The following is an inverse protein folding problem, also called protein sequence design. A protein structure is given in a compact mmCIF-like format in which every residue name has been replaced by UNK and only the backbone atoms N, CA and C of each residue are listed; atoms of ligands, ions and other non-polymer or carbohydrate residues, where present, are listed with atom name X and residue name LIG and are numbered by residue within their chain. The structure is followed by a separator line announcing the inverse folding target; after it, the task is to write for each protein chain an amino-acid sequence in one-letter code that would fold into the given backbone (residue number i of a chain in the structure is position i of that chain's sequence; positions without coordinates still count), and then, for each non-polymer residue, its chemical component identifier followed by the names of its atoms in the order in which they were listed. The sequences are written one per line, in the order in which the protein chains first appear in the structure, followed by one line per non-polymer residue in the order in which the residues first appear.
data_IF_733998742335
#
_entry.id   IF_733998742335
#
_cell.length_a   1.000
_cell.length_b   1.000
_cell.length_c   1.000
_cell.angle_alpha   90.00
_cell.angle_beta   90.00
_cell.angle_gamma   90.00
#
_symmetry.space_group_name_H-M   'P 1'
#
loop_
_entity.id
_entity.type
_entity.pdbx_description
1 polymer ?
#
# COMPACT_ATOMS: atom_id res chain seq x y z
N UNK A 1 29.97 14.42 -24.04
CA UNK A 1 31.18 13.22 -24.85
C UNK A 1 31.91 12.72 -23.95
N UNK A 2 32.09 11.04 -23.28
CA UNK A 2 32.71 10.57 -22.39
C UNK A 2 32.48 11.28 -20.98
N UNK A 3 31.41 10.53 -20.00
CA UNK A 3 31.30 10.32 -18.25
C UNK A 3 30.62 9.25 -18.17
N UNK A 4 30.86 8.30 -18.76
CA UNK A 4 30.01 6.98 -18.52
C UNK A 4 30.88 5.62 -18.19
N UNK A 5 31.21 6.08 -16.76
CA UNK A 5 32.09 5.32 -16.13
C UNK A 5 31.93 4.97 -15.01
N UNK A 6 31.53 3.53 -14.42
CA UNK A 6 31.52 3.21 -12.66
C UNK A 6 29.75 3.74 -11.84
N UNK A 7 29.06 2.68 -12.74
CA UNK A 7 27.35 2.47 -11.68
C UNK A 7 28.39 1.27 -11.18
N UNK A 8 28.49 0.38 -10.01
CA UNK A 8 29.01 -0.64 -9.60
C UNK A 8 27.43 -1.93 -9.24
N UNK A 9 27.63 -2.40 -10.21
CA UNK A 9 26.81 -3.58 -10.38
C UNK A 9 27.08 -4.11 -9.17
N UNK A 10 25.89 -4.22 -8.19
CA UNK A 10 25.95 -5.02 -7.06
C UNK A 10 25.36 -5.70 -7.02
N UNK A 11 25.90 -7.48 -7.88
CA UNK A 11 25.85 -8.45 -7.82
C UNK A 11 25.74 -9.25 -6.46
N UNK A 12 25.46 -8.97 -5.70
CA UNK A 12 24.92 -10.09 -4.65
C UNK A 12 24.88 -11.75 -4.92
N UNK A 13 26.03 -11.99 -4.69
CA UNK A 13 26.20 -13.69 -5.26
C UNK A 13 26.26 -14.26 -3.36
N UNK A 14 24.95 -14.92 -2.90
CA UNK A 14 25.06 -15.12 -1.60
C UNK A 14 25.78 -16.55 -1.75
N UNK A 15 26.71 -16.22 -1.20
CA UNK A 15 27.20 -18.24 -1.30
C UNK A 15 26.17 -18.63 -0.41
N UNK A 16 25.53 -19.52 -0.17
CA UNK A 16 25.00 -20.52 0.80
C UNK A 16 25.81 -21.70 1.30
N UNK A 17 26.32 -21.25 2.21
CA UNK A 17 27.19 -22.17 3.44
C UNK A 17 26.30 -22.86 4.08
N UNK A 18 26.10 -23.86 3.60
CA UNK A 18 25.16 -25.48 4.49
C UNK A 18 25.89 -24.70 5.86
N UNK A 19 25.30 -24.85 6.62
CA UNK A 19 25.40 -24.95 8.21
C UNK A 19 24.84 -25.95 8.54
N UNK A 20 25.99 -27.30 8.71
CA UNK A 20 24.89 -28.76 9.43
C UNK A 20 24.66 -27.99 11.00
N UNK A 21 23.16 -28.34 11.12
CA UNK A 21 23.18 -28.05 12.64
C UNK A 21 23.27 -29.76 13.13
N UNK A 22 24.11 -29.66 13.94
CA UNK A 22 24.40 -31.33 14.69
C UNK A 22 22.98 -30.67 15.80
N UNK A 23 22.18 -31.98 15.83
CA UNK A 23 20.64 -32.06 16.52
C UNK A 23 21.53 -32.32 17.82
N UNK A 24 21.24 -31.89 19.06
CA UNK A 24 21.60 -31.56 20.19
C UNK A 24 20.29 -32.23 20.55
N UNK A 25 20.23 -33.51 21.56
CA UNK A 25 18.75 -34.41 21.95
C UNK A 25 17.79 -33.01 22.80
N UNK A 26 17.04 -32.90 22.36
CA UNK A 26 15.89 -32.14 22.92
C UNK A 26 15.66 -32.92 24.16
N UNK A 27 16.06 -33.15 25.26
CA UNK A 27 14.98 -33.97 26.81
C UNK A 27 13.47 -32.90 26.58
N UNK A 28 13.03 -33.92 27.01
CA UNK A 28 11.46 -34.26 26.66
C UNK A 28 10.83 -33.57 28.14
N UNK A 29 10.17 -32.44 27.81
CA UNK A 29 9.41 -32.05 28.90
C UNK A 29 7.77 -32.14 28.74
N UNK A 30 7.37 -33.90 29.02
CA UNK A 30 6.60 -33.99 29.05
C UNK A 30 5.32 -33.02 30.46
N UNK A 31 4.66 -32.26 30.05
CA UNK A 31 3.68 -31.67 30.69
C UNK A 31 2.13 -31.18 29.55
N UNK A 32 0.98 -31.70 30.18
CA UNK A 32 -0.09 -31.62 29.34
C UNK A 32 -0.64 -29.82 29.16
N UNK A 33 -0.06 -29.42 27.70
CA UNK A 33 -0.37 -28.35 26.96
C UNK A 33 -1.23 -29.02 26.21
N UNK A 34 -2.69 -28.49 26.93
CA UNK A 34 -4.03 -28.70 26.17
C UNK A 34 -3.99 -28.60 24.67
N UNK A 35 -3.18 -28.82 23.89
CA UNK A 35 -3.68 -28.45 22.06
C UNK A 35 -4.66 -28.96 21.92
N UNK A 36 -5.84 -28.04 21.18
CA UNK A 36 -6.66 -28.75 20.57
C UNK A 36 -6.62 -29.50 19.70
N UNK A 37 -6.82 -31.11 19.81
CA UNK A 37 -6.62 -32.11 18.86
C UNK A 37 -7.32 -31.88 17.18
N UNK A 38 -6.04 -32.32 16.74
CA UNK A 38 -6.34 -32.45 15.31
C UNK A 38 -7.62 -33.27 14.88
N UNK A 39 -8.22 -31.99 14.04
CA UNK A 39 -9.62 -32.51 13.46
C UNK A 39 -9.23 -33.29 12.46
N UNK A 40 -9.41 -34.69 12.43
CA UNK A 40 -9.03 -36.13 11.63
C UNK A 40 -9.79 -36.04 10.67
N UNK A 41 -9.00 -35.80 9.00
CA UNK A 41 -9.62 -35.38 7.82
C UNK A 41 -10.45 -34.03 7.55
N UNK A 42 -9.88 -33.09 8.19
CA UNK A 42 -9.98 -31.86 8.19
C UNK A 42 -9.19 -31.10 6.85
N UNK A 43 -9.86 -30.36 6.12
CA UNK A 43 -9.17 -29.93 4.56
C UNK A 43 -7.87 -28.93 5.36
N UNK A 44 -6.48 -29.18 4.96
CA UNK A 44 -5.37 -28.60 5.17
C UNK A 44 -5.33 -26.80 4.46
N UNK A 45 -6.09 -26.14 4.51
CA UNK A 45 -6.28 -24.44 4.29
C UNK A 45 -4.93 -23.76 4.56
N UNK A 46 -4.40 -22.89 3.45
CA UNK A 46 -3.30 -21.65 3.50
C UNK A 46 -4.17 -20.71 3.40
N UNK A 47 -4.28 -19.75 4.33
CA UNK A 47 -4.68 -18.32 3.44
C UNK A 47 -3.95 -16.91 3.73
N UNK A 48 -4.00 -16.33 2.60
CA UNK A 48 -3.08 -15.60 1.94
C UNK A 48 -4.05 -13.94 2.10
N UNK A 49 -3.80 -12.97 3.04
CA UNK A 49 -4.27 -11.95 3.38
C UNK A 49 -3.53 -11.33 3.65
N UNK A 50 -2.88 -10.10 3.44
CA UNK A 50 -2.19 -9.04 3.98
C UNK A 50 -2.90 -7.73 5.13
N UNK A 51 -4.53 -8.04 4.87
CA UNK A 51 -4.99 -6.95 5.24
C UNK A 51 -6.16 -7.23 6.52
N UNK A 52 -5.98 -9.02 6.29
CA UNK A 52 -6.96 -9.62 7.43
C UNK A 52 -6.24 -10.11 8.82
N UNK A 53 -6.95 -10.05 9.87
CA UNK A 53 -7.05 -10.34 11.09
C UNK A 53 -6.81 -12.24 11.53
N UNK A 54 -5.50 -12.53 10.83
CA UNK A 54 -5.64 -13.87 10.86
C UNK A 54 -6.21 -14.79 12.31
N UNK A 55 -5.62 -14.16 13.20
CA UNK A 55 -5.98 -14.73 14.66
C UNK A 55 -7.06 -14.83 14.56
N UNK A 56 -8.41 -14.21 14.27
CA UNK A 56 -9.64 -14.27 14.67
C UNK A 56 -10.07 -15.23 13.22
N UNK A 57 -9.51 -15.19 12.11
CA UNK A 57 -10.38 -16.26 11.36
C UNK A 57 -9.58 -17.25 11.65
N UNK A 58 -8.71 -17.77 12.09
CA UNK A 58 -8.01 -19.13 12.47
C UNK A 58 -8.83 -19.78 14.09
N UNK A 59 -9.25 -18.47 14.91
CA UNK A 59 -10.47 -18.81 15.92
C UNK A 59 -11.86 -18.88 15.52
N UNK A 60 -12.19 -18.34 14.51
CA UNK A 60 -13.57 -18.36 14.36
C UNK A 60 -13.99 -19.83 13.30
N UNK A 61 -13.30 -19.94 12.34
CA UNK A 61 -13.27 -20.95 11.24
C UNK A 61 -12.35 -22.56 11.63
N UNK A 62 -13.01 -23.21 12.84
CA UNK A 62 -12.19 -24.23 13.58
C UNK A 62 -12.66 -25.78 12.87
N UNK A 63 -13.39 -25.61 11.63
CA UNK A 63 -13.46 -26.69 10.87
C UNK A 63 -12.46 -27.44 9.94
N UNK A 64 -11.34 -26.53 9.58
CA UNK A 64 -10.40 -26.97 8.72
C UNK A 64 -9.00 -26.66 9.61
N UNK A 65 -7.98 -27.58 9.26
CA UNK A 65 -6.56 -27.20 9.51
C UNK A 65 -6.22 -26.15 8.93
N UNK A 66 -5.72 -24.88 9.75
CA UNK A 66 -5.24 -24.06 9.13
C UNK A 66 -3.35 -24.52 8.78
N UNK A 67 -3.04 -24.20 7.94
CA UNK A 67 -1.77 -24.68 7.55
C UNK A 67 -0.75 -23.29 7.25
N UNK A 68 0.22 -22.90 8.15
CA UNK A 68 1.20 -21.90 7.84
C UNK A 68 1.91 -21.77 6.62
N UNK A 69 2.16 -22.96 6.10
CA UNK A 69 3.38 -23.35 4.27
C UNK A 69 1.95 -23.75 3.39
N UNK A 70 1.81 -23.21 2.42
CA UNK A 70 1.01 -22.94 0.74
C UNK A 70 1.54 -24.74 0.58
N UNK A 71 2.69 -24.90 0.76
CA UNK A 71 2.91 -26.19 0.28
C UNK A 71 2.06 -27.47 0.82
N UNK A 72 2.21 -27.17 1.90
CA UNK A 72 1.33 -28.57 2.77
C UNK A 72 -0.04 -28.16 2.56
N UNK A 73 -0.53 -27.15 1.90
CA UNK A 73 -1.99 -27.04 2.05
C UNK A 73 -2.76 -27.40 0.60
N UNK A 74 -4.40 -28.66 1.03
CA UNK A 74 -4.81 -29.07 -0.17
C UNK A 74 -6.00 -27.49 -0.62
N UNK A 75 -6.10 -26.70 0.38
CA UNK A 75 -7.11 -25.44 -0.45
C UNK A 75 -5.87 -24.14 -0.07
N UNK A 76 -5.82 -23.19 -1.29
CA UNK A 76 -5.05 -22.14 -0.72
C UNK A 76 -6.01 -21.21 -1.16
N UNK A 77 -5.83 -20.26 -0.39
CA UNK A 77 -7.10 -18.93 -0.28
C UNK A 77 -6.58 -17.65 -0.79
N UNK A 78 -6.41 -17.26 -1.63
CA UNK A 78 -5.72 -15.90 -2.28
C UNK A 78 -7.02 -14.77 -1.81
N UNK A 79 -6.34 -14.19 -1.50
CA UNK A 79 -7.53 -12.60 -0.70
C UNK A 79 -6.55 -11.40 -1.60
N UNK A 80 -7.47 -10.92 -2.00
CA UNK A 80 -7.04 -9.64 -2.53
C UNK A 80 -7.81 -8.49 -2.18
N UNK A 81 -7.67 -7.44 -1.90
CA UNK A 81 -8.88 -6.16 -1.76
C UNK A 81 -7.89 -4.97 -2.84
N UNK A 82 -9.42 -4.49 -2.97
CA UNK A 82 -8.82 -3.00 -3.50
C UNK A 82 -10.46 -2.44 -3.36
N UNK A 83 -9.54 -0.99 -2.72
CA UNK A 83 -10.88 0.59 -2.81
C UNK A 83 -11.58 0.27 -3.94
N UNK A 84 -12.93 0.23 -3.17
CA UNK A 84 -13.76 0.38 -4.87
C UNK A 84 -14.77 1.81 -4.36
N UNK A 85 -15.55 1.71 -5.61
CA UNK A 85 -16.23 3.23 -5.69
C UNK A 85 -17.13 3.52 -4.46
N UNK A 86 -17.08 2.92 -3.13
CA UNK A 86 -18.22 3.31 -2.04
C UNK A 86 -17.59 3.61 -1.07
N UNK A 87 -16.12 3.95 -0.98
CA UNK A 87 -15.16 3.96 -0.62
C UNK A 87 -14.48 2.88 0.39
N UNK A 88 -15.34 1.72 0.28
CA UNK A 88 -14.85 0.76 1.20
C UNK A 88 -13.90 -0.25 0.40
N UNK A 89 -13.85 -1.23 0.66
CA UNK A 89 -13.10 -2.38 -0.27
C UNK A 89 -13.77 -3.62 -0.80
N UNK A 90 -13.36 -3.99 -2.58
CA UNK A 90 -13.53 -5.20 -2.78
C UNK A 90 -12.59 -6.37 -2.45
N UNK A 91 -12.93 -7.28 -1.78
CA UNK A 91 -12.29 -8.38 -1.19
C UNK A 91 -12.74 -9.64 -2.33
N UNK A 92 -11.65 -9.94 -3.59
CA UNK A 92 -11.90 -11.32 -4.10
C UNK A 92 -11.27 -12.43 -3.21
N UNK A 93 -11.68 -12.99 -3.37
CA UNK A 93 -11.21 -14.73 -2.23
C UNK A 93 -11.61 -15.40 -3.83
N UNK A 94 -10.06 -16.17 -4.11
CA UNK A 94 -9.83 -17.40 -5.54
C UNK A 94 -9.65 -18.10 -4.04
N UNK A 95 -10.01 -19.49 -4.38
CA UNK A 95 -9.94 -20.69 -4.18
C UNK A 95 -8.94 -21.88 -4.86
N UNK A 96 -8.57 -21.97 -5.01
CA UNK A 96 -7.56 -23.18 -5.13
C UNK A 96 -7.03 -24.32 -4.56
N UNK A 97 -7.91 -25.69 -4.84
CA UNK A 97 -7.73 -27.10 -4.49
C UNK A 97 -6.52 -27.48 -5.21
N UNK A 98 -5.87 -28.42 -4.01
CA UNK A 98 -4.23 -29.45 -4.89
C UNK A 98 -4.62 -30.98 -4.29
N UNK A 99 -4.04 -31.75 -4.85
CA UNK A 99 -4.27 -33.01 -4.30
C UNK A 99 -5.51 -33.78 -4.36
N UNK A 100 -6.18 -34.11 -3.66
CA UNK A 100 -7.27 -34.83 -3.72
C UNK A 100 -8.21 -33.46 -4.00
N UNK A 101 -8.24 -32.39 -3.74
CA UNK A 101 -8.94 -31.45 -4.32
C UNK A 101 -8.72 -30.84 -5.38
N UNK A 102 -8.11 -31.53 -6.47
CA UNK A 102 -7.66 -30.74 -7.84
C UNK A 102 -9.32 -30.53 -8.86
N UNK A 103 -9.02 -29.38 -9.54
CA UNK A 103 -10.06 -29.38 -9.81
C UNK A 103 -11.11 -28.17 -9.40
N UNK A 104 -11.12 -28.58 -7.92
CA UNK A 104 -11.99 -27.67 -7.58
C UNK A 104 -11.87 -26.35 -6.93
N UNK A 105 -12.19 -25.50 -7.70
CA UNK A 105 -11.97 -24.02 -8.02
C UNK A 105 -12.78 -22.90 -8.02
N UNK A 106 -13.08 -22.11 -6.57
CA UNK A 106 -14.29 -20.85 -6.21
C UNK A 106 -13.30 -19.49 -6.61
N UNK A 107 -14.34 -19.00 -7.09
CA UNK A 107 -13.84 -16.95 -6.87
C UNK A 107 -15.25 -16.73 -6.17
N UNK A 108 -15.25 -15.73 -5.06
CA UNK A 108 -15.78 -15.45 -4.21
C UNK A 108 -15.67 -14.12 -3.83
N UNK A 109 -16.46 -12.61 -4.32
CA UNK A 109 -16.60 -11.29 -3.95
C UNK A 109 -17.19 -10.87 -2.54
N UNK A 110 -16.82 -9.89 -2.27
CA UNK A 110 -16.99 -9.53 -0.54
C UNK A 110 -16.82 -7.67 -1.00
N UNK A 111 -17.90 -7.27 -0.97
CA UNK A 111 -18.09 -6.13 -0.87
C UNK A 111 -18.07 -5.28 0.43
N UNK A 112 -17.21 -4.07 0.69
CA UNK A 112 -17.76 -3.31 2.06
C UNK A 112 -17.84 -2.00 1.86
N UNK A 113 -18.60 -1.25 2.50
CA UNK A 113 -18.55 0.33 2.68
C UNK A 113 -17.91 0.55 3.70
N UNK A 114 -17.23 2.33 3.48
CA UNK A 114 -16.83 3.09 4.16
C UNK A 114 -17.07 2.74 5.90
N UNK A 115 -18.62 3.08 5.85
CA UNK A 115 -19.06 3.05 7.19
C UNK A 115 -18.81 1.65 8.03
N UNK A 116 -18.32 0.61 7.37
CA UNK A 116 -18.42 -0.57 8.40
C UNK A 116 -17.18 -0.50 8.78
N UNK A 117 -17.31 -1.35 10.68
CA UNK A 117 -16.11 -1.28 11.14
C UNK A 117 -15.66 -2.35 10.77
N UNK A 118 -14.10 -2.53 11.64
CA UNK A 118 -13.08 -3.37 11.66
C UNK A 118 -13.51 -5.05 11.83
N UNK A 119 -15.02 -5.03 12.93
CA UNK A 119 -15.37 -5.89 13.28
C UNK A 119 -16.74 -6.37 12.45
N UNK A 120 -17.55 -5.54 11.66
CA UNK A 120 -18.32 -6.11 10.50
C UNK A 120 -17.66 -6.56 9.32
N UNK A 121 -16.42 -6.09 8.96
CA UNK A 121 -15.81 -6.21 7.96
C UNK A 121 -15.29 -8.10 8.25
N UNK A 122 -14.51 -8.19 9.16
CA UNK A 122 -14.00 -9.30 9.62
C UNK A 122 -14.77 -10.53 9.60
N UNK A 123 -16.46 -9.95 10.02
CA UNK A 123 -17.22 -11.38 9.94
C UNK A 123 -17.94 -11.60 9.10
N UNK A 124 -18.14 -10.50 8.06
CA UNK A 124 -18.15 -10.95 6.79
C UNK A 124 -16.97 -11.76 5.80
N UNK A 125 -16.41 -11.13 6.13
CA UNK A 125 -15.19 -12.11 5.71
C UNK A 125 -15.00 -13.77 5.94
N UNK A 126 -15.21 -13.59 6.98
CA UNK A 126 -15.38 -15.03 8.39
C UNK A 126 -16.40 -16.12 7.30
N UNK A 127 -17.42 -15.47 7.16
CA UNK A 127 -18.53 -16.05 6.31
C UNK A 127 -18.74 -16.33 4.72
N UNK A 128 -17.79 -15.49 3.94
CA UNK A 128 -17.92 -15.87 2.64
C UNK A 128 -16.33 -16.95 2.56
N UNK A 129 -15.44 -16.90 3.35
CA UNK A 129 -14.57 -18.00 3.79
C UNK A 129 -14.58 -18.98 4.22
N UNK A 130 -16.14 -18.96 5.11
CA UNK A 130 -16.77 -20.40 5.39
C UNK A 130 -17.37 -20.89 4.35
N UNK A 131 -18.14 -19.64 3.55
CA UNK A 131 -18.87 -20.30 2.08
C UNK A 131 -18.28 -21.30 1.18
N UNK A 132 -16.90 -20.70 0.62
CA UNK A 132 -16.43 -21.52 0.34
C UNK A 132 -15.25 -22.29 0.51
N UNK A 133 -14.89 -22.64 1.97
CA UNK A 133 -14.48 -23.61 2.22
C UNK A 133 -15.35 -25.41 2.73
N UNK A 134 -16.67 -24.49 2.77
CA UNK A 134 -17.53 -25.33 2.72
C UNK A 134 -17.59 -26.55 1.34
N UNK A 135 -17.35 -26.18 0.56
CA UNK A 135 -17.38 -27.37 -0.89
C UNK A 135 -16.35 -28.20 -0.78
N UNK A 136 -15.29 -27.78 -0.18
CA UNK A 136 -13.92 -28.83 0.46
C UNK A 136 -14.65 -29.63 1.95
N UNK A 137 -15.12 -29.09 2.63
CA UNK A 137 -15.19 -29.84 3.41
C UNK A 137 -16.67 -30.80 3.38
N UNK A 138 -17.23 -31.01 2.36
CA UNK A 138 -18.28 -31.42 1.67
C UNK A 138 -18.01 -32.40 1.20
N UNK A 139 -16.25 -32.50 1.05
CA UNK A 139 -15.77 -33.84 0.33
C UNK A 139 -15.08 -34.87 1.35
N UNK A 140 -15.44 -34.51 3.03
CA UNK A 140 -14.77 -35.35 4.09
C UNK A 140 -15.85 -35.99 5.10
N UNK A 141 -15.81 -36.62 6.01
CA UNK A 141 -16.28 -37.03 6.75
C UNK A 141 -16.95 -35.55 8.15
N UNK A 142 -16.22 -34.57 7.67
CA UNK A 142 -17.09 -33.73 8.32
C UNK A 142 -18.29 -32.93 7.90
N UNK A 143 -18.81 -33.47 6.90
CA UNK A 143 -20.04 -32.91 5.55
C UNK A 143 -21.39 -33.47 6.77
N UNK A 144 -21.69 -34.22 6.90
CA UNK A 144 -22.68 -34.50 8.10
C UNK A 144 -22.41 -33.82 9.10
N UNK A 145 -21.65 -32.89 9.83
CA UNK A 145 -21.45 -32.04 10.43
C UNK A 145 -21.94 -29.91 10.27
N UNK A 146 -21.80 -30.17 9.03
CA UNK A 146 -22.50 -29.15 8.28
C UNK A 146 -23.95 -28.93 8.02
N UNK A 147 -24.19 -27.91 8.87
CA UNK A 147 -25.92 -27.06 8.71
C UNK A 147 -25.90 -25.77 8.19
N UNK A 148 -26.07 -25.80 6.50
CA UNK A 148 -26.59 -24.54 5.97
C UNK A 148 -27.61 -24.34 5.91
N UNK A 149 -27.69 -23.21 6.66
CA UNK A 149 -28.98 -22.11 6.97
C UNK A 149 -29.46 -21.13 5.82
N UNK A 150 -29.95 -21.18 4.40
CA UNK A 150 -30.61 -20.52 3.78
C UNK A 150 -31.74 -19.59 4.81
N UNK A 151 -30.94 -17.91 5.47
CA UNK A 151 -32.18 -17.17 5.62
C UNK A 151 -32.89 -16.46 4.31
N UNK A 152 -33.93 -16.72 4.22
CA UNK A 152 -34.60 -15.87 2.85
C UNK A 152 -35.23 -14.85 3.49
N UNK A 153 -34.36 -13.58 2.73
CA UNK A 153 -34.90 -12.32 2.92
C UNK A 153 -36.32 -11.99 2.39
N UNK A 154 -37.45 -12.62 3.03
CA UNK A 154 -38.74 -11.94 2.49
C UNK A 154 -38.76 -10.25 2.01
N UNK A 155 -37.50 -9.16 2.09
CA UNK A 155 -37.51 -7.92 2.16
C UNK A 155 -37.22 -7.42 0.66
N UNK A 156 -36.75 -8.58 -0.35
CA UNK A 156 -35.96 -8.40 -1.50
C UNK A 156 -37.33 -8.66 -2.30
N UNK A 157 -38.16 -7.46 -2.00
CA UNK A 157 -38.19 -6.60 -3.56
C UNK A 157 -37.10 -5.78 -3.36
N UNK A 158 -36.21 -6.92 -4.86
CA UNK A 158 -35.04 -5.57 -5.43
C UNK A 158 -35.97 -4.05 -5.83
N UNK A 159 -35.61 -3.51 -4.67
CA UNK A 159 -35.46 -2.38 -4.60
C UNK A 159 -34.28 -2.15 -5.18
N UNK A 160 -33.33 -1.63 -5.95
CA UNK A 160 -32.15 -1.35 -6.40
C UNK A 160 -31.96 0.02 -5.37
N UNK A 161 -31.56 -0.11 -4.54
CA UNK A 161 -31.35 1.20 -3.31
C UNK A 161 -30.87 2.41 -4.22
N UNK A 162 -31.56 3.27 -4.39
CA UNK A 162 -31.48 4.48 -5.38
C UNK A 162 -30.21 5.38 -4.45
N UNK A 163 -29.33 5.04 -5.03
CA UNK A 163 -27.57 5.70 -5.13
C UNK A 163 -28.29 7.37 -5.17
N UNK A 164 -28.38 8.31 -4.04
CA UNK A 164 -28.55 9.30 -3.50
C UNK A 164 -26.79 10.14 -3.78
N UNK A 165 -26.15 9.31 -4.00
CA UNK A 165 -24.71 10.10 -3.85
C UNK A 165 -24.15 9.73 -5.91
N UNK A 166 -24.95 8.93 -6.10
CA UNK A 166 -24.09 8.65 -7.47
C UNK A 166 -22.81 8.34 -7.77
N UNK A 167 -23.01 7.52 -7.05
CA UNK A 167 -21.11 7.07 -6.96
C UNK A 167 -19.96 8.07 -6.26
N UNK A 168 -20.58 8.84 -5.43
CA UNK A 168 -19.77 9.77 -4.85
C UNK A 168 -19.40 9.58 -3.10
N UNK A 169 -18.11 9.28 -3.42
CA UNK A 169 -17.73 8.96 -1.89
C UNK A 169 -16.98 9.96 -1.34
N UNK A 170 -17.43 10.42 -0.08
CA UNK A 170 -16.77 12.00 0.59
C UNK A 170 -16.38 11.14 2.24
N UNK A 171 -15.07 11.60 2.66
CA UNK A 171 -14.77 11.02 3.52
C UNK A 171 -13.73 12.86 4.32
N UNK A 172 -14.10 13.03 5.47
CA UNK A 172 -13.07 14.42 6.45
C UNK A 172 -13.04 13.90 7.39
N UNK A 173 -10.93 13.67 7.21
CA UNK A 173 -10.18 12.82 8.53
C UNK A 173 -9.68 13.86 9.20
N UNK A 174 -9.15 13.37 9.81
CA UNK A 174 -7.64 14.38 10.87
C UNK A 174 -7.57 13.24 12.17
N UNK A 175 -6.26 14.00 12.60
CA UNK A 175 -5.27 13.60 13.38
C UNK A 175 -3.94 13.57 14.07
N UNK A 176 -3.84 13.61 15.29
CA UNK A 176 -2.70 14.29 15.11
C UNK A 176 -2.06 13.63 16.88
N UNK A 177 -0.36 13.88 17.06
CA UNK A 177 -0.10 13.48 18.03
C UNK A 177 0.74 14.13 18.74
N UNK A 178 0.95 14.17 20.05
CA UNK A 178 1.26 15.14 21.23
C UNK A 178 2.25 14.66 21.55
N UNK A 179 3.78 14.72 21.73
CA UNK A 179 4.72 14.39 22.57
C UNK A 179 5.43 15.65 23.25
N UNK A 180 5.62 15.12 24.45
CA UNK A 180 6.12 16.43 25.45
C UNK A 180 7.48 15.78 26.34
N UNK A 181 8.56 15.83 26.52
CA UNK A 181 9.35 15.29 27.43
C UNK A 181 9.91 17.09 28.48
N UNK A 182 10.73 17.02 28.91
CA UNK A 182 10.74 18.26 29.98
C UNK A 182 11.90 19.36 29.19
N UNK A 183 12.99 19.21 28.69
CA UNK A 183 13.16 20.05 27.19
C UNK A 183 12.81 19.78 25.66
N UNK A 184 11.48 19.26 25.56
CA UNK A 184 11.30 18.95 24.32
C UNK A 184 10.01 18.47 24.16
N UNK A 185 9.08 19.81 22.69
CA UNK A 185 8.02 19.27 22.86
C UNK A 185 7.75 18.96 21.09
N UNK A 186 6.40 18.12 20.62
CA UNK A 186 6.40 17.90 19.53
C UNK A 186 5.00 18.06 18.93
N UNK A 187 4.35 18.42 18.08
CA UNK A 187 2.84 19.07 17.93
C UNK A 187 2.79 18.46 16.25
N UNK A 188 2.26 17.31 15.89
CA UNK A 188 2.10 16.88 14.56
C UNK A 188 0.19 17.33 14.21
N UNK A 189 -0.15 17.58 13.71
CA UNK A 189 -2.02 17.87 13.29
C UNK A 189 -1.48 17.55 11.76
N UNK A 190 -2.74 16.51 11.41
CA UNK A 190 -3.05 16.65 9.71
C UNK A 190 -4.54 16.42 9.75
N UNK A 191 -5.23 17.51 8.94
CA UNK A 191 -6.47 17.17 8.34
C UNK A 191 -7.21 16.97 7.25
N UNK A 192 -8.21 17.01 6.67
CA UNK A 192 -8.29 16.74 5.01
C UNK A 192 -9.04 16.19 5.05
N UNK A 193 -9.93 16.72 3.25
CA UNK A 193 -11.15 16.06 3.36
C UNK A 193 -11.01 15.52 1.70
N UNK A 194 -11.36 14.50 1.22
CA UNK A 194 -11.69 13.42 -0.01
C UNK A 194 -12.60 13.57 -0.35
N UNK A 195 -13.06 13.39 -1.53
CA UNK A 195 -13.98 13.49 -2.61
C UNK A 195 -13.72 12.51 -3.76
N UNK A 196 -14.38 11.39 -4.00
CA UNK A 196 -13.87 10.83 -5.02
C UNK A 196 -15.38 10.06 -5.20
N UNK A 197 -15.21 9.80 -7.13
CA UNK A 197 -16.21 9.30 -7.48
C UNK A 197 -15.74 8.13 -8.99
N UNK A 198 -15.81 6.85 -8.67
CA UNK A 198 -15.68 6.18 -9.55
C UNK A 198 -16.70 5.47 -10.26
N UNK A 199 -16.67 5.23 -11.76
CA UNK A 199 -17.43 4.41 -12.61
C UNK A 199 -16.46 3.79 -13.42
N UNK A 200 -17.37 3.24 -14.09
CA UNK A 200 -16.35 2.16 -15.47
C UNK A 200 -15.87 2.88 -16.56
N UNK A 201 -16.21 4.32 -16.33
CA UNK A 201 -15.59 5.32 -17.65
C UNK A 201 -14.94 6.38 -16.69
N UNK A 202 -15.25 7.03 -15.64
CA UNK A 202 -14.90 7.77 -14.93
C UNK A 202 -14.63 7.47 -13.76
N UNK A 203 -12.86 8.83 -13.54
CA UNK A 203 -12.66 8.23 -11.83
C UNK A 203 -12.15 9.79 -11.46
N UNK A 204 -12.91 10.33 -11.00
CA UNK A 204 -12.93 11.99 -10.43
C UNK A 204 -11.83 11.47 -8.69
N UNK A 205 -11.05 12.33 -8.34
CA UNK A 205 -10.68 12.41 -7.47
C UNK A 205 -10.01 13.59 -6.98
N UNK A 206 -10.29 14.20 -5.71
CA UNK A 206 -10.49 15.59 -5.06
C UNK A 206 -9.86 15.09 -3.40
N UNK A 207 -8.88 15.67 -3.28
CA UNK A 207 -8.23 15.75 -1.88
C UNK A 207 -7.48 16.96 -1.23
N UNK A 208 -8.38 17.73 -0.17
CA UNK A 208 -7.16 18.52 0.37
C UNK A 208 -6.90 18.12 1.82
N UNK A 209 -5.92 18.66 1.80
CA UNK A 209 -4.77 17.92 2.87
C UNK A 209 -4.12 19.11 3.59
N UNK A 210 -3.84 19.26 4.97
CA UNK A 210 -3.39 20.34 5.50
C UNK A 210 -2.77 19.49 6.72
N UNK A 211 -1.43 20.01 6.99
CA UNK A 211 -0.85 19.25 8.52
C UNK A 211 0.29 20.59 8.61
N UNK A 212 0.22 20.96 10.07
CA UNK A 212 1.23 21.09 10.59
C UNK A 212 2.31 20.67 11.91
N UNK A 213 3.60 20.97 11.65
CA UNK A 213 4.63 20.59 12.49
C UNK A 213 5.34 21.68 13.39
N UNK A 214 4.63 21.37 14.27
CA UNK A 214 5.40 22.10 15.32
C UNK A 214 6.35 21.33 16.38
N UNK A 215 7.48 22.28 16.59
CA UNK A 215 8.26 21.62 17.23
C UNK A 215 9.09 22.35 18.21
N UNK A 216 9.37 22.17 19.48
CA UNK A 216 9.90 23.44 20.69
C UNK A 216 11.47 22.51 21.28
N UNK A 217 12.12 23.18 21.02
CA UNK A 217 13.55 22.46 22.64
C UNK A 217 14.28 23.57 22.95
N UNK A 218 14.68 23.23 24.21
CA UNK A 218 15.47 24.12 25.13
C UNK A 218 16.62 23.67 24.66
N UNK A 219 17.25 24.77 24.09
CA UNK A 219 19.16 24.94 23.86
C UNK A 219 19.86 26.12 24.45
N UNK A 220 20.46 25.98 25.67
CA UNK A 220 21.36 26.87 26.11
C UNK A 220 20.82 28.18 27.50
N UNK A 221 19.00 27.61 27.65
CA UNK A 221 18.42 28.10 27.98
C UNK A 221 17.27 28.92 27.29
N UNK A 222 17.47 29.17 26.12
CA UNK A 222 16.16 29.62 25.25
C UNK A 222 15.54 28.84 24.57
N UNK A 223 14.12 29.08 24.28
CA UNK A 223 13.34 27.88 23.78
C UNK A 223 13.78 28.43 22.30
N UNK A 224 13.85 27.31 21.47
CA UNK A 224 13.57 27.11 19.40
C UNK A 224 12.65 26.70 19.19
N UNK A 225 11.83 27.15 18.35
CA UNK A 225 10.44 27.17 17.80
C UNK A 225 11.05 26.72 15.92
N UNK A 226 10.18 25.81 16.16
CA UNK A 226 10.34 25.47 14.62
C UNK A 226 8.57 24.79 14.32
N UNK A 227 8.20 26.01 13.33
CA UNK A 227 6.39 25.48 12.39
C UNK A 227 6.68 25.53 11.14
N UNK A 228 6.27 24.17 11.02
CA UNK A 228 6.22 24.12 9.38
C UNK A 228 4.67 23.64 8.81
N UNK A 229 3.95 24.26 7.99
CA UNK A 229 2.59 24.16 7.93
C UNK A 229 3.02 23.50 6.09
N UNK A 230 1.62 22.51 5.43
CA UNK A 230 2.21 21.93 4.52
C UNK A 230 -0.04 22.17 4.15
N UNK A 231 0.13 22.77 2.97
CA UNK A 231 -1.92 23.12 2.57
C UNK A 231 -1.56 22.56 1.25
N UNK A 232 -2.19 21.17 1.10
CA UNK A 232 -2.12 20.84 -0.57
C UNK A 232 -3.32 20.43 -0.91
N UNK A 233 -3.97 20.85 -2.12
CA UNK A 233 -4.91 20.43 -3.36
C UNK A 233 -4.67 19.80 -4.02
N UNK A 234 -5.41 18.47 -4.16
CA UNK A 234 -4.62 17.46 -5.74
C UNK A 234 -6.33 17.09 -6.09
N UNK A 235 -6.61 17.25 -7.34
CA UNK A 235 -7.83 17.16 -8.14
C UNK A 235 -7.16 16.08 -9.51
N UNK A 236 -8.07 15.29 -9.58
CA UNK A 236 -8.11 14.90 -11.01
C UNK A 236 -8.87 14.09 -11.80
N UNK A 237 -9.55 14.25 -12.82
CA UNK A 237 -10.64 13.81 -13.82
C UNK A 237 -10.19 12.65 -14.83
N UNK A 238 -10.48 11.38 -14.48
CA UNK A 238 -9.44 10.56 -15.74
C UNK A 238 -10.64 9.44 -16.29
N UNK A 239 -10.78 9.99 -17.53
CA UNK A 239 -11.83 9.25 -18.45
C UNK A 239 -11.13 7.87 -18.87
N UNK A 240 -11.98 6.81 -19.11
CA UNK A 240 -10.82 5.34 -19.50
C UNK A 240 -11.85 5.68 -21.19
N UNK A 241 -10.80 5.63 -22.33
CA UNK A 241 -11.54 5.62 -23.55
C UNK A 241 -11.79 4.49 -24.29
N UNK A 242 -10.69 3.54 -24.01
CA UNK A 242 -11.86 2.19 -24.51
C UNK A 242 -10.29 1.33 -23.46
N UNK A 243 -10.45 0.07 -23.91
CA UNK A 243 -9.60 -1.27 -22.38
C UNK A 243 -8.05 -0.68 -22.10
N UNK A 244 -7.70 -0.15 -22.97
CA UNK A 244 -6.39 0.12 -23.27
C UNK A 244 -5.69 1.76 -23.08
N UNK A 245 -6.63 2.80 -23.38
CA UNK A 245 -6.45 4.11 -23.42
C UNK A 245 -7.41 4.67 -22.38
N UNK A 246 -6.69 5.70 -21.72
CA UNK A 246 -7.06 6.55 -20.40
C UNK A 246 -6.88 7.86 -20.82
N UNK A 247 -7.63 8.92 -20.56
CA UNK A 247 -7.19 10.65 -20.57
C UNK A 247 -7.31 11.23 -20.23
N UNK A 248 -6.44 12.06 -19.36
CA UNK A 248 -6.87 12.79 -17.62
C UNK A 248 -6.30 14.53 -17.76
N UNK A 249 -6.84 14.84 -16.74
CA UNK A 249 -6.25 16.24 -16.45
C UNK A 249 -6.22 16.17 -14.65
N UNK A 250 -5.32 16.52 -14.31
CA UNK A 250 -4.43 16.45 -13.05
C UNK A 250 -4.26 18.18 -12.84
N UNK A 251 -4.57 18.72 -11.35
CA UNK A 251 -4.65 19.84 -10.95
C UNK A 251 -3.92 19.50 -9.03
N UNK A 252 -3.01 20.95 -8.49
CA UNK A 252 -3.04 21.06 -7.64
C UNK A 252 -2.11 22.21 -7.44
N UNK A 253 -2.57 22.60 -6.13
CA UNK A 253 -2.38 23.64 -5.42
C UNK A 253 -1.47 23.30 -4.25
N UNK A 254 -0.58 24.00 -3.76
CA UNK A 254 0.35 23.78 -2.89
C UNK A 254 0.74 24.88 -1.69
N UNK A 255 0.95 25.06 -0.78
CA UNK A 255 1.82 25.90 0.12
C UNK A 255 2.41 25.26 1.15
N UNK A 256 4.02 25.36 1.40
CA UNK A 256 4.40 24.86 2.24
C UNK A 256 6.03 25.30 2.77
N UNK A 257 5.77 26.31 4.05
CA UNK A 257 7.24 26.32 4.47
C UNK A 257 8.55 25.83 4.00
N UNK A 258 8.54 24.33 4.42
CA UNK A 258 9.68 23.42 4.01
C UNK A 258 10.28 23.51 2.87
N UNK A 259 8.90 23.68 1.65
CA UNK A 259 9.32 23.75 0.47
C UNK A 259 10.19 25.45 -0.46
N UNK A 260 9.95 26.11 0.70
CA UNK A 260 10.16 27.46 0.46
C UNK A 260 8.40 28.27 -0.91
N UNK A 261 7.44 27.51 -0.75
CA UNK A 261 6.63 27.27 -1.50
C UNK A 261 5.23 28.44 -0.81
N UNK A 262 4.89 30.19 -1.06
CA UNK A 262 3.87 30.39 -0.79
C UNK A 262 2.68 29.89 -1.38
N UNK A 263 2.58 29.35 -2.88
CA UNK A 263 1.88 29.35 -3.73
C UNK A 263 2.41 28.62 -4.45
N UNK A 264 1.70 27.51 -4.82
CA UNK A 264 2.00 26.69 -6.40
C UNK A 264 0.80 26.26 -6.88
N UNK A 265 0.47 26.59 -8.25
CA UNK A 265 -0.64 26.35 -9.00
C UNK A 265 -0.63 25.87 -10.40
N UNK A 266 -0.93 24.25 -10.42
CA UNK A 266 -0.48 23.62 -11.56
C UNK A 266 -1.70 22.87 -12.15
N UNK A 267 -1.63 23.10 -13.39
CA UNK A 267 -2.74 21.97 -14.68
C UNK A 267 -1.62 21.09 -15.08
N UNK A 268 -2.37 19.48 -15.40
CA UNK A 268 -1.23 18.21 -16.21
C UNK A 268 -2.23 18.20 -16.63
N UNK A 269 -2.72 18.32 -17.68
CA UNK A 269 -3.35 17.08 -19.25
C UNK A 269 -2.24 15.47 -18.88
N UNK A 270 -2.91 14.61 -19.23
CA UNK A 270 -2.42 13.85 -19.35
C UNK A 270 -3.14 12.48 -20.30
N UNK A 271 -2.25 11.23 -20.84
CA UNK A 271 -2.63 10.31 -21.45
C UNK A 271 -1.75 9.27 -20.86
N UNK A 272 -2.71 7.90 -20.59
CA UNK A 272 -2.31 7.12 -20.14
C UNK A 272 -2.75 5.69 -21.03
N UNK A 273 -1.62 4.56 -21.40
CA UNK A 273 -2.35 3.47 -22.51
C UNK A 273 -1.30 2.25 -20.97
N UNK A 274 -2.61 1.52 -20.75
CA UNK A 274 -2.91 0.04 -20.42
C UNK A 274 -2.05 -1.32 -21.29
N UNK A 275 -0.99 -1.83 -21.49
CA UNK A 275 -1.15 -3.24 -22.35
C UNK A 275 -1.86 -3.63 -21.79
N UNK A 276 -2.11 -3.97 -21.04
CA UNK A 276 -3.52 -5.15 -20.17
C UNK A 276 -4.67 -4.54 -20.31
N UNK A 277 -5.54 -5.38 -20.48
CA UNK A 277 -7.18 -4.42 -20.36
C UNK A 277 -7.49 -4.70 -19.10
N UNK A 278 -8.21 -3.20 -18.65
CA UNK A 278 -8.73 -3.15 -17.36
C UNK A 278 -9.31 -3.97 -16.65
N UNK A 279 -10.14 -4.89 -16.97
CA UNK A 279 -10.56 -5.99 -16.37
C UNK A 279 -9.54 -6.97 -15.88
N UNK A 280 -8.32 -7.27 -16.07
CA UNK A 280 -7.07 -7.66 -15.92
C UNK A 280 -6.20 -7.04 -14.50
N UNK A 281 -6.50 -6.06 -14.74
CA UNK A 281 -5.87 -4.99 -14.22
C UNK A 281 -5.54 -5.33 -12.11
N UNK A 282 -6.43 -6.31 -11.94
CA UNK A 282 -6.24 -6.41 -10.50
C UNK A 282 -5.28 -7.53 -10.27
N UNK A 283 -4.78 -8.51 -11.04
CA UNK A 283 -3.41 -8.92 -10.76
C UNK A 283 -2.36 -8.74 -11.63
N UNK A 284 -2.24 -8.12 -12.44
CA UNK A 284 -1.15 -7.82 -13.62
C UNK A 284 -1.42 -6.49 -14.36
N UNK A 285 -0.58 -5.32 -13.91
CA UNK A 285 -0.74 -4.11 -14.40
C UNK A 285 0.57 -3.80 -15.09
N UNK A 286 0.34 -3.09 -15.96
CA UNK A 286 1.53 -2.64 -17.09
C UNK A 286 0.76 -1.39 -17.62
N UNK A 287 1.41 -0.09 -17.36
CA UNK A 287 0.92 1.28 -17.48
C UNK A 287 1.86 2.01 -18.62
N UNK A 288 1.99 3.15 -18.78
CA UNK A 288 2.65 3.94 -19.53
C UNK A 288 2.02 5.34 -19.53
N UNK A 289 2.20 6.47 -18.60
CA UNK A 289 1.60 7.42 -18.44
C UNK A 289 2.57 8.86 -18.99
N UNK A 290 2.02 9.44 -19.86
CA UNK A 290 2.71 10.51 -20.44
C UNK A 290 2.09 12.58 -19.99
N UNK A 291 2.28 13.02 -19.34
CA UNK A 291 1.44 14.17 -18.53
C UNK A 291 2.77 15.54 -19.20
N UNK A 292 2.26 16.41 -19.12
CA UNK A 292 2.69 18.22 -19.60
C UNK A 292 1.96 18.82 -18.39
N UNK A 293 2.85 19.39 -17.84
CA UNK A 293 2.55 19.96 -17.28
C UNK A 293 2.81 22.47 -16.82
N UNK A 294 1.76 22.66 -16.40
CA UNK A 294 1.71 24.16 -16.20
C UNK A 294 2.21 24.14 -14.84
N UNK A 295 2.74 24.77 -14.22
CA UNK A 295 2.59 25.65 -12.69
C UNK A 295 3.15 26.80 -12.42
N UNK A 296 2.48 27.68 -11.65
CA UNK A 296 2.62 29.09 -11.57
C UNK A 296 3.00 29.05 -9.93
N UNK A 297 4.37 29.82 -9.56
CA UNK A 297 4.61 29.42 -8.41
C UNK A 297 5.30 30.81 -7.74
N UNK A 298 5.14 31.16 -6.57
CA UNK A 298 5.04 32.35 -5.54
C UNK A 298 6.29 31.90 -4.74
N UNK A 299 6.67 32.13 -4.26
CA UNK A 299 8.21 31.91 -3.13
C UNK A 299 7.64 32.89 -1.75
N UNK A 300 8.25 32.36 -0.54
CA UNK A 300 8.48 32.91 0.50
C UNK A 300 9.59 33.62 0.64
N UNK A 301 10.94 33.52 0.27
CA UNK A 301 12.27 33.46 0.23
C UNK A 301 12.19 33.70 -1.11
N UNK A 302 13.32 34.36 -1.62
CA UNK A 302 13.88 34.86 -2.93
C UNK A 302 14.70 33.51 -3.30
N UNK A 303 14.61 32.92 -4.13
CA UNK A 303 15.45 31.77 -4.10
C UNK A 303 16.66 31.69 -5.01
N UNK A 304 17.74 30.38 -4.46
CA UNK A 304 18.98 30.65 -4.85
C UNK A 304 19.16 31.24 -6.71
N UNK A 305 18.03 31.27 -7.27
CA UNK A 305 17.72 31.87 -8.77
C UNK A 305 17.19 33.23 -9.16
N UNK A 306 17.24 33.95 -7.91
CA UNK A 306 16.75 35.35 -7.76
C UNK A 306 15.31 35.26 -8.39
N UNK A 307 14.39 34.63 -8.19
CA UNK A 307 12.98 34.18 -8.16
C UNK A 307 12.57 34.60 -7.19
N UNK A 308 11.56 35.57 -6.96
CA UNK A 308 10.40 35.24 -6.23
C UNK A 308 8.85 35.04 -6.62
N UNK A 309 8.99 34.87 -8.02
CA UNK A 309 7.90 33.97 -8.61
C UNK A 309 8.05 33.33 -9.75
N UNK A 310 7.86 32.48 -10.58
CA UNK A 310 7.78 31.96 -11.81
C UNK A 310 7.34 31.03 -12.04
N UNK A 311 7.13 30.79 -13.63
CA UNK A 311 5.94 29.90 -14.34
C UNK A 311 6.66 29.04 -14.67
N UNK A 312 6.25 27.80 -14.70
CA UNK A 312 7.46 26.65 -15.26
C UNK A 312 6.48 25.23 -15.84
N UNK A 313 6.64 25.08 -17.11
CA UNK A 313 6.20 23.91 -17.85
C UNK A 313 7.24 22.65 -17.54
N UNK A 314 6.55 21.23 -17.41
CA UNK A 314 7.45 20.10 -16.99
C UNK A 314 6.62 19.48 -17.65
N UNK A 315 7.42 18.27 -17.98
CA UNK A 315 6.78 16.92 -19.17
C UNK A 315 7.20 15.97 -17.74
N UNK A 316 6.23 14.89 -17.63
CA UNK A 316 6.75 13.30 -17.19
C UNK A 316 6.21 12.39 -18.05
N UNK A 317 6.91 11.33 -17.76
CA UNK A 317 6.77 9.48 -18.38
C UNK A 317 7.08 9.23 -17.50
N UNK A 318 6.05 8.35 -17.21
CA UNK A 318 5.94 7.35 -16.31
C UNK A 318 5.74 5.85 -17.08
N UNK A 319 6.08 4.86 -16.52
CA UNK A 319 5.98 3.46 -16.61
C UNK A 319 6.11 2.89 -15.39
N UNK A 320 4.64 1.90 -15.50
CA UNK A 320 4.71 1.08 -14.04
C UNK A 320 4.26 -0.61 -14.26
N UNK A 321 4.90 -1.67 -13.63
CA UNK A 321 4.82 -2.75 -13.53
C UNK A 321 4.19 -3.23 -12.55
N UNK A 322 3.30 -3.66 -12.30
CA UNK A 322 2.78 -4.67 -11.07
C UNK A 322 2.18 -5.64 -11.28
N UNK A 323 2.87 -7.05 -10.59
CA UNK A 323 2.88 -8.20 -10.70
C UNK A 323 2.05 -8.96 -9.19
N UNK A 324 0.91 -9.41 -8.90
CA UNK A 324 0.25 -10.34 -7.97
C UNK A 324 -0.16 -11.53 -8.19
N UNK A 325 0.72 -12.59 -7.80
CA UNK A 325 0.67 -13.87 -7.81
C UNK A 325 0.62 -14.48 -6.38
N UNK A 326 0.59 -15.99 -6.36
CA UNK A 326 0.48 -16.88 -5.08
C UNK A 326 1.76 -17.32 -4.37
N UNK A 327 3.08 -16.66 -5.13
CA UNK A 327 4.25 -16.73 -4.83
C UNK A 327 4.79 -15.23 -4.45
N UNK A 328 4.01 -14.49 -4.54
CA UNK A 328 4.77 -12.90 -4.26
C UNK A 328 4.06 -11.45 -5.30
N UNK A 329 4.56 -10.87 -4.92
CA UNK A 329 4.08 -9.39 -5.67
C UNK A 329 5.51 -8.88 -5.98
N UNK A 330 5.54 -8.46 -7.39
CA UNK A 330 6.52 -7.12 -7.85
C UNK A 330 5.88 -6.09 -8.24
N UNK A 331 6.64 -4.90 -7.72
CA UNK A 331 5.78 -3.52 -8.27
C UNK A 331 7.19 -3.05 -8.48
N UNK A 332 7.09 -2.40 -9.77
CA UNK A 332 8.35 -1.73 -10.47
C UNK A 332 7.67 -0.19 -11.05
N UNK A 333 8.43 0.71 -10.55
CA UNK A 333 7.73 2.15 -11.57
C UNK A 333 8.66 2.91 -11.61
N UNK A 334 9.13 3.59 -13.16
CA UNK A 334 9.75 4.78 -13.23
C UNK A 334 9.32 5.89 -13.78
N UNK A 335 9.91 6.74 -13.16
CA UNK A 335 8.89 8.32 -13.63
C UNK A 335 10.46 9.11 -13.82
N UNK A 336 10.66 9.78 -15.07
CA UNK A 336 11.29 10.50 -15.59
C UNK A 336 10.36 12.05 -15.32
N UNK A 337 11.02 13.08 -15.04
CA UNK A 337 10.30 14.46 -15.10
C UNK A 337 11.57 15.44 -15.52
N UNK A 338 11.07 16.67 -16.17
CA UNK A 338 12.06 17.65 -16.90
C UNK A 338 11.15 19.17 -16.95
N UNK A 339 11.64 19.84 -16.87
CA UNK A 339 11.19 21.15 -17.33
C UNK A 339 11.33 21.32 -18.84
N UNK A 340 10.38 21.57 -19.62
CA UNK A 340 10.30 21.65 -20.94
C UNK A 340 11.06 23.30 -21.26
N UNK A 341 11.79 23.92 -20.76
CA UNK A 341 12.73 24.87 -20.98
C UNK A 341 14.07 24.81 -20.49
N UNK A 342 14.31 23.79 -19.85
CA UNK A 342 16.11 23.38 -18.77
C UNK A 342 16.01 21.47 -19.24
N UNK A 343 15.91 20.69 -20.00
CA UNK A 343 16.09 19.44 -19.58
C UNK A 343 16.82 19.04 -18.38
N UNK A 344 18.25 19.64 -18.25
CA UNK A 344 19.34 19.67 -17.32
C UNK A 344 18.60 19.59 -16.10
N UNK A 345 17.56 19.77 -15.97
CA UNK A 345 16.76 20.24 -14.06
C UNK A 345 15.83 19.42 -14.74
N UNK A 346 15.92 18.03 -14.29
CA UNK A 346 15.36 17.06 -14.09
C UNK A 346 15.37 15.94 -12.68
N UNK A 347 14.67 15.08 -12.88
CA UNK A 347 14.78 14.25 -11.94
C UNK A 347 14.28 12.54 -12.40
N UNK A 348 14.93 11.76 -11.85
CA UNK A 348 14.56 10.23 -12.35
C UNK A 348 14.32 9.98 -11.05
N UNK A 349 12.97 9.14 -10.75
CA UNK A 349 12.55 8.07 -9.79
C UNK A 349 12.32 7.03 -10.23
N UNK A 350 13.45 5.89 -9.38
CA UNK A 350 13.27 4.47 -9.69
C UNK A 350 12.57 3.85 -8.68
N UNK A 351 10.88 2.89 -8.36
CA UNK A 351 10.31 2.64 -6.92
C UNK A 351 10.29 1.11 -7.51
N UNK A 352 11.29 0.33 -6.43
CA UNK A 352 11.03 -1.32 -6.44
C UNK A 352 10.70 -1.35 -5.12
N UNK A 353 9.71 -2.82 -5.51
CA UNK A 353 9.38 -3.26 -4.35
C UNK A 353 9.05 -5.34 -4.98
N UNK A 354 9.68 -5.87 -4.47
CA UNK A 354 9.91 -7.31 -4.27
C UNK A 354 9.18 -7.82 -3.03
N UNK A 355 8.38 -8.66 -2.64
CA UNK A 355 7.94 -9.57 -1.81
C UNK A 355 7.91 -11.12 -2.51
N UNK A 356 8.67 -11.73 -2.06
CA UNK A 356 7.96 -13.51 -2.52
C UNK A 356 8.55 -14.27 -1.48
N UNK A 357 7.87 -15.44 -1.58
CA UNK A 357 8.19 -16.48 -0.88
C UNK A 357 8.92 -17.49 -1.20
N UNK A 358 10.32 -17.45 -0.72
CA UNK A 358 11.37 -18.57 -1.76
C UNK A 358 11.46 -19.87 -1.48
N UNK A 359 11.19 -20.09 0.03
CA UNK A 359 10.81 -21.70 0.25
C UNK A 359 9.81 -21.48 2.05
N UNK A 360 9.08 -22.61 1.86
CA UNK A 360 8.45 -22.81 3.30
C UNK A 360 9.43 -22.32 4.84
N UNK A 361 8.06 -21.18 4.72
CA UNK A 361 8.24 -20.48 6.09
C UNK A 361 9.08 -19.37 5.54
N UNK A 362 10.14 -19.18 4.62
CA UNK A 362 11.16 -18.17 4.12
C UNK A 362 10.36 -17.10 3.34
N UNK A 363 10.15 -16.07 3.60
CA UNK A 363 9.80 -14.74 2.59
C UNK A 363 10.47 -13.71 2.91
N UNK A 364 11.07 -13.18 1.74
CA UNK A 364 12.20 -12.11 1.69
C UNK A 364 11.23 -10.83 0.92
N UNK A 365 11.71 -9.47 1.43
CA UNK A 365 10.95 -8.60 0.96
C UNK A 365 12.24 -7.63 0.22
N UNK A 366 11.81 -6.94 -0.69
CA UNK A 366 13.09 -5.91 -0.66
C UNK A 366 11.99 -4.80 -1.44
N UNK A 367 12.14 -3.63 -1.08
CA UNK A 367 11.82 -2.21 -1.24
C UNK A 367 12.89 -1.32 -1.14
N UNK A 368 12.71 -0.63 -2.55
CA UNK A 368 13.82 0.34 -3.22
C UNK A 368 13.43 1.84 -3.62
N UNK A 369 13.98 2.83 -3.17
CA UNK A 369 13.68 4.26 -3.91
C UNK A 369 15.14 4.75 -4.11
N UNK A 370 15.29 5.16 -5.43
CA UNK A 370 16.40 5.62 -5.89
C UNK A 370 15.73 7.27 -6.75
N UNK A 371 16.30 8.28 -6.15
CA UNK A 371 15.74 9.58 -6.67
C UNK A 371 17.02 10.08 -7.34
N UNK A 372 17.33 10.20 -8.54
CA UNK A 372 18.50 11.47 -9.17
C UNK A 372 17.55 12.34 -9.63
N UNK A 373 18.38 13.65 -8.58
CA UNK A 373 17.62 14.65 -8.34
C UNK A 373 18.41 16.01 -8.77
N UNK A 374 17.97 16.92 -10.10
CA UNK A 374 18.46 18.35 -10.48
C UNK A 374 17.73 19.19 -10.73
N UNK A 375 16.30 19.15 -10.04
CA UNK A 375 15.15 19.88 -10.61
C UNK A 375 14.86 20.57 -9.29
N UNK A 376 15.73 21.18 -7.93
CA UNK A 376 15.65 21.81 -6.86
C UNK A 376 15.34 23.44 -7.21
N UNK A 377 14.68 23.89 -7.89
CA UNK A 377 14.04 25.13 -8.46
C UNK A 377 13.80 26.21 -7.04
N UNK A 378 13.34 25.43 -5.89
CA UNK A 378 12.94 26.00 -4.95
C UNK A 378 13.37 26.80 -3.65
N UNK A 379 14.82 26.23 -3.81
CA UNK A 379 15.97 26.25 -2.91
C UNK A 379 15.63 27.94 -2.56
N UNK A 380 15.55 28.70 -1.23
CA UNK A 380 16.24 29.78 -1.06
C UNK A 380 17.34 29.71 -1.35
N UNK A 381 17.83 31.40 -1.27
CA UNK A 381 19.15 32.03 -1.54
C UNK A 381 19.58 32.17 -0.31
N UNK A 382 21.31 31.99 0.23
CA UNK A 382 21.33 32.17 1.79
C UNK A 382 21.73 30.78 1.71
N UNK A 383 23.09 30.65 3.22
CA UNK A 383 23.52 29.62 4.13
C UNK A 383 22.51 28.97 4.95
N UNK A 384 21.96 27.89 4.77
CA UNK A 384 21.25 27.29 5.90
C UNK A 384 21.72 27.72 7.43
N UNK A 385 21.27 27.93 8.39
CA UNK A 385 21.88 28.57 9.73
C UNK A 385 21.77 26.52 10.38
N UNK A 386 22.46 26.38 11.54
CA UNK A 386 22.57 24.87 12.03
C UNK A 386 21.60 24.23 12.59
N UNK A 387 20.78 24.96 13.02
CA UNK A 387 19.39 25.35 13.53
C UNK A 387 17.89 24.68 12.40
N UNK A 388 18.56 25.26 11.31
CA UNK A 388 17.12 24.75 10.41
C UNK A 388 17.71 23.63 9.53
N UNK A 389 19.60 23.25 9.80
CA UNK A 389 19.76 21.57 9.32
C UNK A 389 19.63 20.65 10.40
N UNK A 390 19.61 21.18 11.52
CA UNK A 390 19.43 19.58 12.57
C UNK A 390 17.69 19.59 12.91
N UNK A 391 16.97 21.03 12.85
CA UNK A 391 15.38 20.84 12.39
C UNK A 391 15.24 19.99 11.69
N UNK A 392 15.21 20.30 10.27
CA UNK A 392 15.35 19.65 9.23
C UNK A 392 13.96 20.87 8.93
N UNK A 393 14.22 22.53 8.86
CA UNK A 393 13.01 23.35 8.60
C UNK A 393 12.85 23.83 7.00
N UNK A 394 14.25 23.34 6.79
CA UNK A 394 14.33 24.12 5.01
C UNK A 394 15.10 22.36 4.23
N UNK A 395 14.47 22.47 2.76
CA UNK A 395 15.12 21.49 1.85
C UNK A 395 16.74 21.86 1.50
N UNK A 396 17.33 21.16 1.38
CA UNK A 396 18.65 20.93 1.32
C UNK A 396 19.51 20.62 -0.14
N UNK A 397 20.35 20.87 -1.35
CA UNK A 397 20.43 20.58 -2.09
C UNK A 397 21.12 19.15 -2.14
N UNK A 398 20.49 18.46 -2.82
CA UNK A 398 20.89 17.24 -3.07
C UNK A 398 20.82 17.08 -4.96
N UNK A 399 21.67 16.10 -4.93
CA UNK A 399 22.01 14.98 -6.41
C UNK A 399 21.55 13.73 -6.09
N UNK A 400 20.86 13.02 -5.29
CA UNK A 400 20.30 11.80 -5.24
C UNK A 400 19.98 11.35 -3.64
N UNK A 401 18.87 10.88 -3.96
CA UNK A 401 18.23 10.21 -2.52
C UNK A 401 18.48 8.91 -2.60
N UNK A 402 18.94 7.93 -1.58
CA UNK A 402 18.39 6.32 -1.98
C UNK A 402 17.72 6.01 -0.42
N UNK A 403 17.03 4.90 -0.54
CA UNK A 403 15.98 4.18 0.88
C UNK A 403 15.72 2.87 0.32
N UNK A 404 16.77 1.77 0.61
CA UNK A 404 16.37 0.64 1.10
C UNK A 404 16.21 0.16 1.80
N UNK A 405 15.42 -1.35 2.06
CA UNK A 405 14.67 -1.82 3.14
C UNK A 405 15.12 -3.40 2.63
N UNK A 406 15.45 -3.94 3.29
CA UNK A 406 15.39 -5.49 3.38
C UNK A 406 14.75 -6.40 4.24
N UNK A 407 13.57 -7.09 3.87
CA UNK A 407 12.83 -7.59 4.70
C UNK A 407 13.48 -9.40 4.70
N UNK A 408 13.89 -10.15 5.65
CA UNK A 408 13.56 -11.46 5.89
C UNK A 408 13.36 -12.04 6.85
N UNK A 409 11.90 -13.30 6.69
CA UNK A 409 11.37 -13.75 7.79
C UNK A 409 10.86 -15.12 7.20
N UNK A 410 11.42 -15.87 8.48
CA UNK A 410 11.63 -17.43 8.86
C UNK A 410 10.73 -17.66 9.34
N UNK A 411 9.74 -18.33 8.99
CA UNK A 411 8.52 -18.75 10.50
C UNK A 411 8.62 -21.07 10.78
N UNK A 412 9.18 -21.04 11.45
CA UNK A 412 9.17 -22.63 12.03
C UNK A 412 8.04 -23.11 12.75
N UNK A 413 7.94 -23.90 12.96
CA UNK A 413 7.25 -24.42 14.37
C UNK A 413 6.07 -25.10 13.74
N UNK A 414 5.22 -25.80 14.60
CA UNK A 414 3.93 -26.10 14.57
C UNK A 414 3.53 -25.66 13.45
N UNK A 415 3.17 -27.06 12.16
CA UNK A 415 2.10 -26.97 11.06
C UNK A 415 0.85 -26.74 11.09
N UNK A 416 0.23 -27.06 12.54
CA UNK A 416 -1.06 -26.44 13.29
C UNK A 416 -0.80 -25.40 14.49
N UNK A 417 -1.62 -24.82 14.24
CA UNK A 417 -1.29 -23.71 15.80
C UNK A 417 -3.01 -23.13 15.63
N UNK A 418 -4.09 -23.22 15.85
CA UNK A 418 -4.62 -23.37 16.26
C UNK A 418 -5.25 -22.70 17.29
N UNK A 419 -4.68 -22.12 18.20
CA UNK A 419 -4.56 -21.89 19.18
C UNK A 419 -4.25 -20.46 19.65
N UNK A 420 -5.26 -19.30 20.19
CA UNK A 420 -4.64 -18.35 19.48
C UNK A 420 -5.42 -17.79 21.68
N UNK A 421 -4.14 -18.19 22.76
CA UNK A 421 -3.76 -17.34 23.67
C UNK A 421 -4.03 -15.28 24.12
N UNK A 422 -5.01 -15.41 24.46
CA UNK A 422 -4.96 -13.58 24.51
C UNK A 422 -4.90 -13.18 25.62
N UNK A 423 -4.65 -13.89 26.43
CA UNK A 423 -3.86 -13.84 28.31
C UNK A 423 -2.53 -13.62 28.32
N UNK A 424 -2.65 -12.72 29.66
CA UNK A 424 -1.06 -12.26 29.55
C UNK A 424 -0.18 -13.14 29.64
#
# INVERSE_FOLDING_TARGET
MKLLGYLPFFFFITALTVIQAQQAPLDTITGPVNERAEIKDAPRVYIDCKSCDMSFIRQEISFVSHVRDRQLAEVQVFITDQVNGSGGHTYVLAFTGKGVYEGINNKLTFHTIQSQTGNEIRTGLKRIIQLGLASYAAHTALADQINLSFKPDTTMQRRTPVDRWKNWVMEVYGGGSFNKESQQSSLNVYYGLRADRVTEEWRIRNSLSFSINNRRFLSDSTWIHSEMHRNTYSGSIVKSINDHWSGGVFVGVTSSTYDNIALNCGIAPAIEYSFLPYREAMRKEITLVYRIGYSHRNYFETTLYEKNKETVYSQVLEAAVRLMQPWGSVSVQVMGTSFLHDFKKNRLTFDGGISMRVVKGLSVSFNGRLNIVHDQINLPKGDASLEDILLQQRTLATSFQLYNSIGVSYTFGSIYNNVVNLRL
#
